data_IF_011939530128
#
_entry.id   IF_011939530128
#
_cell.length_a   1.000
_cell.length_b   1.000
_cell.length_c   1.000
_cell.angle_alpha   90.00
_cell.angle_beta   90.00
_cell.angle_gamma   90.00
#
_symmetry.space_group_name_H-M   'P 1'
#
loop_
_entity.id
_entity.type
_entity.pdbx_description
1 polymer ?
#
# COMPACT_ATOMS: atom_id res chain seq x y z
N UNK A 1 -33.20 70.55 -23.72
CA UNK A 1 -32.80 69.96 -24.34
C UNK A 1 -31.47 69.53 -24.53
N UNK A 2 -30.69 70.15 -24.11
CA UNK A 2 -29.05 69.67 -23.40
C UNK A 2 -28.86 69.09 -22.46
N UNK A 3 -29.63 68.64 -21.69
CA UNK A 3 -29.05 67.65 -20.78
C UNK A 3 -28.85 66.28 -21.10
N UNK A 4 -29.63 66.03 -21.76
CA UNK A 4 -29.41 64.44 -22.56
C UNK A 4 -28.65 63.98 -23.41
N UNK A 5 -27.98 64.59 -23.89
CA UNK A 5 -26.75 65.03 -24.89
C UNK A 5 -25.54 64.64 -24.01
N UNK A 6 -25.23 65.13 -23.20
CA UNK A 6 -23.93 64.96 -21.96
C UNK A 6 -23.72 63.18 -21.64
N UNK A 7 -25.50 62.99 -21.18
CA UNK A 7 -25.38 61.52 -20.70
C UNK A 7 -24.55 60.29 -21.33
N UNK A 8 -24.92 60.87 -22.63
CA UNK A 8 -24.54 60.27 -23.86
C UNK A 8 -23.00 59.90 -24.45
N UNK A 9 -22.88 61.02 -24.77
CA UNK A 9 -21.61 61.33 -24.27
C UNK A 9 -20.34 61.05 -23.81
N UNK A 10 -20.70 60.70 -21.93
CA UNK A 10 -19.75 60.30 -20.97
C UNK A 10 -20.17 58.84 -21.22
N UNK A 11 -20.91 58.16 -21.70
CA UNK A 11 -21.62 56.46 -21.80
C UNK A 11 -20.59 55.81 -23.07
N UNK A 12 -20.06 56.70 -23.72
CA UNK A 12 -19.05 55.97 -25.12
C UNK A 12 -17.80 56.66 -25.00
N UNK A 13 -17.27 57.95 -24.40
CA UNK A 13 -15.78 57.85 -24.39
C UNK A 13 -14.99 57.45 -22.52
N UNK A 14 -15.95 57.11 -22.15
CA UNK A 14 -15.75 56.34 -20.77
C UNK A 14 -15.05 55.38 -21.06
N UNK A 15 -15.58 54.06 -21.94
CA UNK A 15 -15.07 52.75 -22.50
C UNK A 15 -14.12 52.64 -22.85
N UNK A 16 -13.97 53.94 -23.62
CA UNK A 16 -12.24 53.91 -25.00
C UNK A 16 -11.42 54.36 -24.64
N UNK A 17 -11.54 55.04 -23.00
CA UNK A 17 -10.13 55.84 -22.75
C UNK A 17 -9.96 54.62 -21.24
N UNK A 18 -10.45 53.48 -20.84
CA UNK A 18 -10.20 52.21 -19.99
C UNK A 18 -9.29 51.47 -21.07
N UNK A 19 -10.35 51.50 -22.23
CA UNK A 19 -9.51 50.58 -23.57
C UNK A 19 -8.14 50.92 -23.40
N UNK A 20 -8.18 51.96 -23.93
CA UNK A 20 -6.90 53.18 -24.61
C UNK A 20 -5.88 52.49 -22.85
N UNK A 21 -5.98 53.03 -21.97
CA UNK A 21 -5.28 52.86 -20.55
C UNK A 21 -4.81 51.28 -20.41
N UNK A 22 -5.84 50.31 -20.93
CA UNK A 22 -5.55 48.92 -20.39
C UNK A 22 -4.36 48.63 -21.95
N UNK A 23 -4.74 49.22 -22.94
CA UNK A 23 -3.44 48.68 -23.91
C UNK A 23 -2.14 49.41 -24.33
N UNK A 24 -2.24 50.56 -23.27
CA UNK A 24 -0.82 51.19 -23.19
C UNK A 24 -0.18 50.75 -22.01
N UNK A 25 -0.70 49.36 -21.50
CA UNK A 25 0.54 48.93 -20.20
C UNK A 25 1.06 47.82 -20.86
N UNK A 26 1.28 47.46 -22.03
CA UNK A 26 1.77 46.91 -22.69
C UNK A 26 3.37 47.18 -23.18
N UNK A 27 4.23 47.75 -22.58
CA UNK A 27 5.78 47.47 -22.31
C UNK A 27 6.62 48.52 -21.57
N UNK A 28 6.89 47.82 -20.62
CA UNK A 28 8.08 47.93 -19.61
C UNK A 28 8.72 46.60 -19.50
N UNK A 29 9.36 46.04 -20.39
CA UNK A 29 10.63 44.67 -19.79
C UNK A 29 11.97 45.48 -19.48
N UNK A 30 11.94 45.95 -18.16
CA UNK A 30 13.18 46.26 -17.41
C UNK A 30 14.24 45.70 -17.44
N UNK A 31 15.51 45.64 -18.04
CA UNK A 31 16.46 44.89 -18.39
C UNK A 31 17.16 44.43 -17.17
N UNK A 32 16.73 43.28 -16.42
CA UNK A 32 18.09 42.95 -15.73
C UNK A 32 19.30 42.64 -15.86
N UNK A 33 20.24 43.17 -15.40
CA UNK A 33 21.52 43.07 -15.95
C UNK A 33 21.95 41.58 -15.71
N UNK A 34 22.37 40.52 -16.74
CA UNK A 34 22.69 39.29 -16.99
C UNK A 34 24.26 39.44 -15.92
N UNK A 35 24.37 39.24 -14.72
CA UNK A 35 25.63 38.69 -14.19
C UNK A 35 25.65 37.28 -14.95
N UNK A 36 27.18 37.46 -15.15
CA UNK A 36 28.14 36.44 -15.75
C UNK A 36 27.81 35.14 -14.79
N UNK A 37 27.80 33.90 -15.27
CA UNK A 37 27.82 32.65 -14.15
C UNK A 37 28.97 32.53 -13.93
N UNK A 38 29.61 33.15 -12.46
CA UNK A 38 30.90 32.54 -11.63
C UNK A 38 31.03 30.99 -11.59
N UNK A 39 31.99 30.39 -12.19
CA UNK A 39 31.99 28.67 -12.12
C UNK A 39 32.08 28.58 -10.67
N UNK A 40 31.49 27.98 -10.34
CA UNK A 40 31.55 27.29 -9.12
C UNK A 40 31.46 26.22 -8.86
N UNK A 41 32.40 25.23 -8.36
CA UNK A 41 33.31 24.29 -8.52
C UNK A 41 32.25 22.85 -7.82
N UNK A 42 32.26 22.00 -8.93
CA UNK A 42 31.96 20.63 -9.22
C UNK A 42 31.49 20.43 -6.86
N UNK A 43 30.67 20.16 -6.79
CA UNK A 43 30.07 19.07 -5.40
C UNK A 43 30.81 17.92 -5.68
N UNK A 44 32.07 18.29 -4.48
CA UNK A 44 32.60 17.11 -4.49
C UNK A 44 31.62 15.73 -3.60
N UNK A 45 31.84 14.74 -4.00
CA UNK A 45 31.16 13.21 -3.36
C UNK A 45 31.70 13.05 -1.95
N UNK A 46 31.11 13.60 -1.17
CA UNK A 46 30.71 13.26 -0.02
C UNK A 46 29.48 12.07 0.54
N UNK A 47 30.57 11.04 0.07
CA UNK A 47 30.05 9.59 0.46
C UNK A 47 30.09 9.72 2.08
N UNK A 48 29.18 9.78 2.96
CA UNK A 48 29.74 9.18 4.44
C UNK A 48 30.35 8.10 4.60
N UNK A 49 31.56 7.84 5.42
CA UNK A 49 32.61 7.45 5.47
C UNK A 49 31.85 5.95 6.04
N UNK A 50 31.68 4.81 4.96
CA UNK A 50 31.73 2.86 5.67
C UNK A 50 32.74 3.11 6.39
N UNK A 51 32.41 3.07 7.50
CA UNK A 51 33.17 2.04 8.85
C UNK A 51 33.19 0.71 8.06
N UNK A 52 34.23 0.09 7.93
CA UNK A 52 34.40 -1.42 7.60
C UNK A 52 33.86 -2.59 8.66
N UNK A 53 32.40 -2.88 8.53
CA UNK A 53 31.83 -3.98 9.47
C UNK A 53 32.72 -5.01 8.77
N UNK A 54 33.85 -5.66 9.52
CA UNK A 54 34.51 -6.63 8.82
C UNK A 54 33.18 -7.87 8.40
N UNK A 55 33.10 -8.78 7.16
CA UNK A 55 31.75 -9.18 7.21
C UNK A 55 31.92 -10.61 7.71
N UNK A 56 30.73 -10.90 9.07
CA UNK A 56 30.27 -12.25 9.58
C UNK A 56 29.97 -13.06 8.29
N UNK A 57 30.93 -14.12 8.22
CA UNK A 57 30.81 -15.61 7.61
C UNK A 57 30.69 -15.53 6.27
N UNK A 58 31.55 -16.34 5.13
CA UNK A 58 31.21 -16.89 3.62
C UNK A 58 30.53 -17.79 4.54
N UNK A 59 28.97 -18.44 3.89
CA UNK A 59 28.53 -19.11 4.42
C UNK A 59 26.82 -19.46 3.91
N UNK A 60 26.69 -19.71 3.09
CA UNK A 60 25.04 -19.22 1.87
C UNK A 60 25.15 -18.14 1.37
N UNK A 61 26.13 -17.88 0.07
CA UNK A 61 25.68 -17.11 -0.82
C UNK A 61 24.52 -17.61 -1.66
N UNK A 62 23.77 -16.31 -1.91
CA UNK A 62 22.25 -16.58 -2.33
C UNK A 62 22.25 -16.66 -3.98
N UNK A 63 22.83 -17.60 -4.61
CA UNK A 63 23.08 -17.93 -5.75
C UNK A 63 21.57 -18.17 -6.83
N UNK A 64 20.95 -18.75 -6.33
CA UNK A 64 19.47 -19.40 -6.76
C UNK A 64 18.40 -18.18 -7.03
N UNK A 65 18.37 -17.40 -6.07
CA UNK A 65 16.95 -16.57 -5.67
C UNK A 65 17.16 -15.30 -6.85
N UNK A 66 16.96 -15.13 -7.88
CA UNK A 66 17.28 -14.01 -8.71
C UNK A 66 16.25 -12.85 -8.60
N UNK A 67 15.97 -11.56 -8.33
CA UNK A 67 15.25 -10.80 -8.45
C UNK A 67 15.09 -10.71 -9.58
N UNK A 68 13.27 -10.86 -10.01
CA UNK A 68 13.07 -11.26 -11.08
C UNK A 68 13.21 -9.58 -12.40
N UNK A 69 13.24 -9.37 -13.51
CA UNK A 69 13.47 -8.77 -14.24
C UNK A 69 12.41 -7.37 -14.16
N UNK A 70 12.82 -6.53 -13.96
CA UNK A 70 11.53 -5.16 -14.47
C UNK A 70 11.16 -4.84 -15.71
N UNK A 71 12.02 -5.41 -16.68
CA UNK A 71 11.33 -5.93 -18.31
C UNK A 71 10.63 -7.32 -18.67
N UNK A 72 9.74 -6.45 -18.92
CA UNK A 72 8.40 -7.91 -20.02
C UNK A 72 9.46 -7.90 -21.18
N UNK A 73 9.23 -9.57 -21.57
CA UNK A 73 8.97 -9.84 -23.03
C UNK A 73 7.98 -9.76 -23.51
N UNK A 74 7.57 -9.41 -24.45
CA UNK A 74 6.17 -9.26 -25.29
C UNK A 74 6.30 -10.15 -26.17
N UNK A 75 5.35 -10.70 -26.62
CA UNK A 75 5.07 -11.86 -27.30
C UNK A 75 4.49 -10.86 -29.26
N UNK A 76 3.79 -11.54 -29.88
CA UNK A 76 3.83 -10.81 -31.14
C UNK A 76 2.41 -9.85 -31.30
N UNK A 77 1.75 -11.03 -30.87
CA UNK A 77 0.30 -10.33 -30.37
C UNK A 77 0.15 -9.30 -28.94
N UNK A 78 1.00 -8.68 -28.75
CA UNK A 78 1.46 -7.85 -27.46
C UNK A 78 1.39 -7.80 -26.13
N UNK A 79 1.44 -9.59 -26.00
CA UNK A 79 1.23 -9.78 -24.65
C UNK A 79 2.47 -10.04 -23.63
N UNK A 80 2.38 -10.23 -21.91
CA UNK A 80 3.65 -10.18 -21.65
C UNK A 80 3.75 -12.19 -21.41
N UNK A 81 4.77 -12.31 -21.91
CA UNK A 81 5.68 -13.60 -21.70
C UNK A 81 6.03 -13.82 -19.95
N UNK A 82 5.23 -14.54 -19.73
CA UNK A 82 5.44 -14.51 -17.96
C UNK A 82 6.57 -15.60 -17.71
N UNK A 83 7.83 -15.60 -17.24
CA UNK A 83 8.40 -16.84 -17.08
C UNK A 83 7.96 -17.35 -15.50
N UNK A 84 7.21 -18.83 -15.41
CA UNK A 84 7.23 -19.67 -14.70
C UNK A 84 8.23 -19.74 -13.36
N UNK A 85 9.67 -20.30 -14.42
CA UNK A 85 10.52 -20.21 -13.17
C UNK A 85 10.86 -19.39 -12.59
N UNK A 86 10.47 -17.98 -12.85
CA UNK A 86 11.01 -17.01 -12.08
C UNK A 86 9.82 -16.63 -11.10
N UNK A 87 7.94 -16.47 -11.65
CA UNK A 87 6.96 -15.93 -11.08
C UNK A 87 6.03 -17.43 -10.91
N UNK A 88 5.43 -16.92 -9.86
CA UNK A 88 4.27 -17.86 -9.36
C UNK A 88 3.33 -16.93 -10.10
N UNK A 89 2.46 -17.83 -10.91
CA UNK A 89 1.19 -17.11 -11.92
C UNK A 89 0.05 -17.03 -10.37
N UNK A 90 -0.77 -16.29 -10.29
CA UNK A 90 -1.79 -16.77 -10.09
C UNK A 90 -3.22 -16.49 -10.88
N UNK A 91 -4.19 -17.36 -10.56
CA UNK A 91 -5.56 -17.30 -11.24
C UNK A 91 -6.81 -16.62 -10.10
N UNK A 92 -7.43 -16.24 -11.01
CA UNK A 92 -9.00 -16.10 -10.65
C UNK A 92 -9.32 -17.15 -10.12
N UNK A 93 -9.86 -17.04 -8.85
CA UNK A 93 -10.65 -18.98 -8.96
C UNK A 93 -12.47 -17.94 -9.16
N UNK A 94 -12.70 -16.99 -8.91
CA UNK A 94 -14.33 -16.90 -9.43
C UNK A 94 -14.58 -16.54 -10.94
N UNK A 95 -13.70 -15.71 -11.50
CA UNK A 95 -13.75 -15.37 -12.82
C UNK A 95 -13.50 -16.62 -13.75
N UNK A 96 -14.47 -15.98 -14.87
CA UNK A 96 -14.65 -17.29 -15.99
C UNK A 96 -13.53 -17.45 -16.68
N UNK A 97 -11.98 -16.07 -16.59
CA UNK A 97 -11.04 -15.88 -17.60
C UNK A 97 -9.77 -16.45 -16.71
N UNK A 98 -10.14 -16.49 -15.32
CA UNK A 98 -9.03 -16.28 -14.12
C UNK A 98 -8.17 -15.20 -14.25
N UNK A 99 -8.62 -14.44 -14.90
CA UNK A 99 -7.88 -12.44 -14.74
C UNK A 99 -8.16 -12.73 -13.57
N UNK A 100 -7.84 -11.22 -13.03
CA UNK A 100 -8.39 -10.29 -11.94
C UNK A 100 -9.65 -9.83 -12.00
N UNK A 101 -10.45 -9.71 -10.72
CA UNK A 101 -11.37 -8.70 -11.60
C UNK A 101 -11.07 -7.31 -11.16
N UNK A 102 -11.99 -6.43 -11.55
CA UNK A 102 -11.63 -4.84 -11.44
C UNK A 102 -12.83 -4.21 -10.44
N UNK A 103 -12.85 -3.60 -10.02
CA UNK A 103 -13.56 -2.65 -8.69
C UNK A 103 -14.06 -1.40 -9.15
N UNK A 104 -15.53 -1.41 -9.27
CA UNK A 104 -16.19 -0.40 -9.95
C UNK A 104 -16.70 0.57 -9.24
N UNK A 105 -16.52 1.99 -8.38
CA UNK A 105 -16.97 2.83 -7.71
C UNK A 105 -17.85 3.91 -8.26
N UNK A 106 -19.07 3.36 -8.70
CA UNK A 106 -19.71 4.37 -9.76
C UNK A 106 -18.93 4.96 -10.21
N UNK A 107 -19.85 6.71 -10.01
CA UNK A 107 -19.51 7.85 -10.76
C UNK A 107 -17.93 8.34 -9.86
N UNK A 108 -17.23 7.74 -8.75
CA UNK A 108 -16.27 8.13 -8.46
C UNK A 108 -14.70 7.40 -8.71
N UNK A 109 -13.61 7.47 -8.51
CA UNK A 109 -12.37 7.04 -8.82
C UNK A 109 -11.54 6.85 -7.49
N UNK A 110 -10.86 5.82 -7.64
CA UNK A 110 -9.74 5.51 -6.00
C UNK A 110 -9.10 3.96 -6.62
N UNK A 111 -8.24 3.99 -5.96
CA UNK A 111 -6.96 2.80 -5.77
C UNK A 111 -6.47 2.54 -4.02
N UNK A 112 -5.61 1.69 -4.40
CA UNK A 112 -5.59 1.05 -3.10
C UNK A 112 -6.53 0.58 -2.31
N UNK A 113 -7.41 -0.64 -2.97
CA UNK A 113 -8.75 -1.40 -2.30
C UNK A 113 -8.46 -1.78 -0.88
N UNK A 114 -9.16 -2.10 -0.06
CA UNK A 114 -9.38 -3.36 0.88
C UNK A 114 -11.24 -3.75 0.69
N UNK A 115 -11.21 -5.14 0.89
CA UNK A 115 -12.24 -5.75 0.60
C UNK A 115 -12.32 -6.53 1.65
N UNK A 116 -13.48 -6.63 2.48
CA UNK A 116 -14.15 -7.49 3.44
C UNK A 116 -15.43 -7.93 3.35
N UNK A 117 -15.68 -9.61 3.57
CA UNK A 117 -17.29 -9.81 3.88
C UNK A 117 -18.04 -8.48 4.85
N UNK A 118 -19.72 -8.10 4.22
CA UNK A 118 -19.98 -7.38 4.70
C UNK A 118 -20.56 -8.07 6.00
N UNK A 119 -21.02 -7.64 7.08
CA UNK A 119 -21.57 -8.13 8.77
C UNK A 119 -22.40 -9.28 8.58
N UNK A 120 -23.64 -8.71 7.64
CA UNK A 120 -24.63 -9.38 7.77
C UNK A 120 -25.15 -9.55 6.41
N UNK A 121 -24.58 -9.79 5.20
CA UNK A 121 -25.08 -9.70 4.03
C UNK A 121 -24.18 -10.17 3.23
N UNK A 122 -25.07 -11.79 3.00
CA UNK A 122 -24.13 -12.87 2.76
C UNK A 122 -23.15 -12.65 1.11
N UNK A 123 -23.88 -11.79 -0.01
CA UNK A 123 -23.49 -11.54 -1.27
C UNK A 123 -23.07 -10.25 -1.32
N UNK A 124 -22.08 -9.34 -0.29
CA UNK A 124 -22.00 -8.01 -0.42
C UNK A 124 -20.59 -7.97 0.63
N UNK A 125 -19.83 -7.40 0.08
CA UNK A 125 -18.51 -6.87 0.41
C UNK A 125 -18.57 -5.72 0.89
N UNK A 126 -17.58 -4.78 2.00
CA UNK A 126 -17.31 -3.56 2.08
C UNK A 126 -16.06 -3.15 1.82
N UNK A 127 -15.67 -2.54 0.84
CA UNK A 127 -15.01 -1.95 -0.81
C UNK A 127 -14.13 -0.23 0.61
N UNK A 128 -13.11 -0.12 0.73
CA UNK A 128 -12.60 0.93 1.20
C UNK A 128 -10.98 1.47 0.23
N UNK A 129 -11.18 2.58 -0.35
CA UNK A 129 -10.21 3.37 -1.33
C UNK A 129 -9.84 4.01 -0.97
N UNK A 130 -8.30 4.15 -1.53
CA UNK A 130 -8.07 5.58 -1.57
C UNK A 130 -9.05 6.91 -2.90
N UNK A 131 -9.10 7.85 -2.15
CA UNK A 131 -10.00 8.63 -3.37
C UNK A 131 -8.55 9.30 -3.93
N UNK A 132 -8.64 9.30 -5.31
CA UNK A 132 -8.02 10.35 -6.19
C UNK A 132 -8.49 11.97 -5.93
N UNK A 133 -7.19 12.36 -5.39
CA UNK A 133 -7.56 13.94 -5.29
C UNK A 133 -7.65 14.66 -6.43
N UNK A 134 -8.71 15.42 -6.77
CA UNK A 134 -8.30 16.26 -7.82
C UNK A 134 -6.60 17.55 -7.74
N UNK A 135 -6.92 17.76 -8.98
CA UNK A 135 -5.11 18.03 -9.10
C UNK A 135 -5.24 19.76 -8.45
N UNK A 136 -5.83 20.38 -7.53
CA UNK A 136 -5.90 21.46 -6.78
C UNK A 136 -4.53 21.62 -5.40
N UNK A 137 -3.91 22.55 -5.32
CA UNK A 137 -2.50 22.66 -4.34
C UNK A 137 -2.45 22.38 -3.02
N UNK A 138 -3.89 22.46 -2.76
CA UNK A 138 -4.01 22.44 -1.24
C UNK A 138 -5.35 21.01 -0.86
N UNK A 139 -4.95 19.68 -0.58
CA UNK A 139 -5.53 18.51 -0.74
C UNK A 139 -5.99 18.25 0.37
N UNK A 140 -7.41 17.65 0.45
CA UNK A 140 -7.45 16.93 1.89
C UNK A 140 -7.83 14.92 0.78
N UNK A 141 -6.94 14.30 1.67
CA UNK A 141 -6.98 12.80 1.38
C UNK A 141 -8.08 12.26 2.25
N UNK A 142 -8.54 11.64 1.26
CA UNK A 142 -9.81 10.88 1.91
C UNK A 142 -9.93 9.40 1.36
N UNK A 143 -10.72 8.61 2.43
CA UNK A 143 -11.20 7.24 1.73
C UNK A 143 -12.61 7.23 1.75
N UNK A 144 -12.82 6.33 0.26
CA UNK A 144 -14.36 6.38 0.24
C UNK A 144 -14.45 4.61 0.34
N UNK A 145 -15.55 4.66 0.90
CA UNK A 145 -16.51 3.32 1.09
C UNK A 145 -17.61 3.37 0.48
N UNK A 146 -18.14 1.65 0.05
CA UNK A 146 -19.17 1.55 -0.24
C UNK A 146 -19.30 -0.26 0.28
N UNK A 147 -20.55 -0.92 -0.21
CA UNK A 147 -20.79 -1.85 0.21
C UNK A 147 -20.89 -1.97 -1.37
N UNK A 148 -20.07 -3.23 -1.99
CA UNK A 148 -19.85 -3.63 -3.05
C UNK A 148 -20.65 -5.27 -3.29
N UNK A 149 -21.34 -5.36 -4.35
CA UNK A 149 -21.56 -7.44 -4.95
C UNK A 149 -21.21 -7.11 -6.24
N UNK A 150 -20.62 -8.28 -6.82
CA UNK A 150 -20.29 -9.14 -7.87
C UNK A 150 -21.78 -8.58 -9.35
N UNK A 151 -21.48 -8.55 -9.76
CA UNK A 151 -21.44 -8.70 -11.72
C UNK A 151 -20.87 -8.31 -12.57
N UNK A 152 -20.99 -10.08 -13.47
CA UNK A 152 -20.15 -10.40 -14.43
C UNK A 152 -18.49 -10.20 -14.29
N UNK A 153 -18.29 -11.02 -13.32
CA UNK A 153 -16.55 -10.80 -13.02
C UNK A 153 -15.80 -9.30 -12.91
N UNK A 154 -16.94 -8.31 -11.95
CA UNK A 154 -16.72 -7.42 -11.67
C UNK A 154 -17.33 -6.98 -10.25
N UNK A 155 -16.59 -6.21 -9.43
CA UNK A 155 -16.72 -5.69 -8.23
C UNK A 155 -17.53 -4.45 -8.10
N UNK A 156 -19.01 -4.25 -8.04
CA UNK A 156 -19.35 -2.97 -8.39
C UNK A 156 -19.74 -2.47 -6.91
N UNK A 157 -19.68 -1.24 -6.85
CA UNK A 157 -20.63 -0.78 -5.39
C UNK A 157 -21.64 -0.51 -5.50
N UNK A 158 -23.02 -0.83 -4.70
CA UNK A 158 -24.44 -1.09 -4.72
C UNK A 158 -25.14 0.77 -4.40
N UNK A 159 -24.05 1.55 -4.44
CA UNK A 159 -24.36 3.09 -4.36
C UNK A 159 -22.81 4.00 -4.70
N UNK A 160 -23.27 4.97 -4.89
CA UNK A 160 -22.33 5.78 -5.22
C UNK A 160 -21.43 5.86 -3.71
N UNK A 161 -20.45 5.92 -3.21
CA UNK A 161 -19.27 5.76 -2.39
C UNK A 161 -19.65 6.78 -1.56
N UNK A 162 -19.39 6.55 -0.08
CA UNK A 162 -19.44 7.44 0.57
C UNK A 162 -18.04 7.74 1.24
N UNK A 163 -17.84 9.61 1.86
CA UNK A 163 -16.62 9.59 2.27
C UNK A 163 -16.37 8.86 4.14
N UNK A 164 -15.10 8.29 4.15
CA UNK A 164 -15.25 7.44 5.09
C UNK A 164 -15.02 8.59 6.01
N UNK A 165 -15.82 8.72 7.48
CA UNK A 165 -15.52 9.99 8.38
C UNK A 165 -14.84 9.79 9.48
N UNK A 166 -13.05 9.28 8.86
CA UNK A 166 -12.06 9.42 9.40
C UNK A 166 -11.18 10.67 10.04
N UNK A 167 -11.08 10.88 11.10
CA UNK A 167 -10.39 11.94 11.90
C UNK A 167 -9.38 12.52 11.12
N UNK A 168 -8.69 13.68 10.81
CA UNK A 168 -7.92 13.93 9.84
C UNK A 168 -6.86 14.40 11.24
N UNK A 169 -5.88 14.20 10.82
CA UNK A 169 -4.59 14.78 12.03
C UNK A 169 -3.88 16.22 10.87
N UNK A 170 -3.21 16.85 11.36
CA UNK A 170 -2.24 17.95 10.67
C UNK A 170 -0.91 17.77 11.83
N UNK A 171 -0.49 17.66 10.26
CA UNK A 171 1.30 17.77 10.74
C UNK A 171 2.07 18.99 11.00
N UNK A 172 3.46 19.29 11.19
CA UNK A 172 3.80 20.00 11.70
C UNK A 172 5.48 19.42 10.58
N UNK A 173 5.64 18.91 9.41
CA UNK A 173 6.70 18.16 8.73
C UNK A 173 7.71 19.20 8.19
N UNK A 174 8.93 19.49 8.89
CA UNK A 174 9.49 20.27 8.03
C UNK A 174 10.48 19.65 7.51
N UNK A 175 11.75 20.96 7.31
CA UNK A 175 12.63 20.28 6.00
C UNK A 175 12.18 19.59 4.97
N UNK A 176 12.75 18.66 4.66
CA UNK A 176 12.90 18.12 3.05
C UNK A 176 11.73 17.27 3.09
N UNK A 177 11.09 17.43 4.75
CA UNK A 177 9.38 16.41 4.76
C UNK A 177 7.99 17.23 4.63
N UNK A 178 8.50 18.89 4.76
CA UNK A 178 7.64 20.02 4.37
C UNK A 178 6.56 19.86 3.62
N UNK A 179 6.93 19.09 2.52
CA UNK A 179 5.75 18.87 1.13
C UNK A 179 4.60 17.89 2.16
N UNK A 180 5.08 17.21 2.86
CA UNK A 180 3.90 16.65 3.62
C UNK A 180 2.78 17.37 4.00
N UNK A 181 2.85 18.47 4.14
CA UNK A 181 1.97 19.17 5.51
C UNK A 181 0.62 19.79 3.87
N UNK A 182 1.36 19.84 2.84
CA UNK A 182 0.41 20.30 1.96
C UNK A 182 -1.12 19.65 1.32
N UNK A 183 -0.98 18.05 1.84
CA UNK A 183 -2.27 17.25 2.29
C UNK A 183 -2.27 16.90 3.06
N UNK A 184 -3.50 17.13 3.95
CA UNK A 184 -3.54 16.40 5.20
C UNK A 184 -4.88 15.31 5.03
N UNK A 185 -4.83 14.75 6.06
CA UNK A 185 -6.17 13.66 6.31
C UNK A 185 -5.36 12.14 5.90
N UNK A 186 -6.55 11.32 6.50
CA UNK A 186 -6.29 9.87 6.00
C UNK A 186 -5.38 9.28 4.70
N UNK A 187 -4.93 8.94 4.40
CA UNK A 187 -3.92 8.26 3.26
C UNK A 187 -3.89 6.83 3.32
N UNK A 188 -4.03 6.13 2.34
CA UNK A 188 -4.01 4.46 2.19
C UNK A 188 -3.99 3.97 3.59
N UNK A 189 -5.92 3.46 3.58
CA UNK A 189 -6.11 3.01 4.42
C UNK A 189 -6.45 1.59 3.98
N UNK A 190 -6.12 0.54 5.30
CA UNK A 190 -6.31 -0.95 5.41
C UNK A 190 -7.33 -1.37 6.12
N UNK A 191 -8.41 -2.16 5.64
CA UNK A 191 -9.54 -2.55 6.02
C UNK A 191 -9.33 -4.24 6.18
N UNK A 192 -9.75 -4.66 7.40
CA UNK A 192 -9.19 -5.98 7.57
C UNK A 192 -10.06 -6.53 8.86
N UNK A 193 -10.19 -7.49 9.09
CA UNK A 193 -10.21 -8.11 10.38
C UNK A 193 -9.10 -8.54 11.43
N UNK A 194 -9.36 -8.26 12.46
CA UNK A 194 -8.81 -9.07 13.66
C UNK A 194 -9.69 -10.02 13.85
N UNK A 195 -8.75 -10.63 15.00
CA UNK A 195 -9.59 -12.17 15.62
C UNK A 195 -11.16 -11.61 16.24
N UNK A 196 -11.31 -10.84 16.75
CA UNK A 196 -12.68 -10.22 17.40
C UNK A 196 -13.54 -9.28 16.54
N UNK A 197 -12.61 -8.08 15.71
CA UNK A 197 -13.15 -7.15 15.37
C UNK A 197 -12.39 -6.54 14.15
N UNK A 198 -13.53 -5.87 12.87
CA UNK A 198 -12.63 -5.05 11.81
C UNK A 198 -11.81 -4.01 12.46
N UNK A 199 -11.13 -3.65 11.66
CA UNK A 199 -10.10 -2.53 11.89
C UNK A 199 -9.63 -1.82 10.95
N UNK A 200 -9.07 -0.56 11.06
CA UNK A 200 -8.76 0.48 9.88
C UNK A 200 -7.63 0.56 9.79
N UNK A 201 -6.58 0.53 9.54
CA UNK A 201 -5.00 0.85 9.81
C UNK A 201 -4.75 2.17 8.63
N UNK A 202 -4.64 2.82 9.00
CA UNK A 202 -4.37 4.39 7.73
C UNK A 202 -2.93 5.56 8.26
N UNK A 203 -2.20 5.73 7.19
CA UNK A 203 -1.04 7.03 7.37
C UNK A 203 -1.91 8.47 7.32
N UNK A 204 -1.41 8.97 8.76
CA UNK A 204 -1.78 10.30 8.28
C UNK A 204 -1.10 11.22 9.28
N UNK A 205 -0.66 12.28 9.37
CA UNK A 205 0.09 13.61 10.07
C UNK A 205 0.53 12.61 11.66
N UNK A 206 1.96 12.58 12.15
CA UNK A 206 1.91 11.67 13.22
C UNK A 206 2.22 13.10 14.37
N UNK A 207 2.04 13.09 15.73
CA UNK A 207 2.29 13.08 16.80
C UNK A 207 4.06 13.69 17.67
N UNK A 208 4.58 12.30 16.59
CA UNK A 208 5.78 11.84 17.35
C UNK A 208 7.03 12.18 16.09
N UNK A 209 6.40 11.77 14.95
CA UNK A 209 7.42 12.23 13.29
C UNK A 209 6.29 13.50 12.38
N UNK A 210 7.01 13.26 11.39
CA UNK A 210 6.30 14.18 10.35
C UNK A 210 5.18 12.98 10.14
N UNK A 211 4.98 11.84 9.49
CA UNK A 211 4.10 10.61 9.38
C UNK A 211 3.92 9.70 10.18
N UNK A 212 2.88 8.98 10.61
CA UNK A 212 2.59 7.79 11.27
C UNK A 212 1.44 7.41 10.88
N UNK A 213 1.27 5.81 11.48
CA UNK A 213 0.43 4.75 11.54
C UNK A 213 -0.63 5.30 12.01
N UNK A 214 -1.68 5.04 11.82
CA UNK A 214 -3.19 5.40 12.76
C UNK A 214 -4.00 3.92 12.81
N UNK A 215 -4.61 3.22 13.97
CA UNK A 215 -5.27 2.45 13.69
C UNK A 215 -7.24 2.82 14.40
N UNK A 216 -7.87 2.47 14.24
CA UNK A 216 -9.54 2.57 15.10
C UNK A 216 -9.96 1.40 14.50
N UNK A 217 -10.94 0.96 15.40
CA UNK A 217 -12.37 0.10 15.72
C UNK A 217 -12.94 0.34 14.35
N UNK A 218 -12.81 -0.22 13.05
CA UNK A 218 -13.97 0.17 11.77
C UNK A 218 -15.71 0.34 12.54
N UNK A 219 -16.28 -0.66 13.20
CA UNK A 219 -17.33 -0.41 13.99
C UNK A 219 -17.51 0.62 14.06
N UNK A 220 -16.99 1.56 14.61
CA UNK A 220 -17.26 3.21 15.28
C UNK A 220 -17.16 4.19 13.68
N UNK A 221 -17.17 3.59 12.53
CA UNK A 221 -16.71 4.30 11.46
C UNK A 221 -18.15 3.85 10.37
N UNK A 222 -18.95 3.03 10.63
CA UNK A 222 -19.73 2.95 9.64
C UNK A 222 -21.22 2.10 10.13
N UNK A 223 -22.47 2.72 9.88
CA UNK A 223 -23.76 2.14 10.29
C UNK A 223 -24.10 0.55 10.12
N UNK A 224 -23.40 -0.28 8.99
CA UNK A 224 -22.95 -1.75 8.76
C UNK A 224 -23.19 -2.33 10.03
N UNK A 225 -22.12 -1.90 11.33
CA UNK A 225 -21.59 -2.33 12.31
C UNK A 225 -22.60 -1.55 14.00
N UNK A 226 -23.69 -1.22 13.28
CA UNK A 226 -24.59 0.07 14.46
C UNK A 226 -24.85 -0.67 15.36
N UNK A 227 -25.35 -2.42 15.52
CA UNK A 227 -25.27 -3.20 16.93
C UNK A 227 -24.35 -3.55 17.39
N UNK A 228 -22.87 -4.17 16.12
CA UNK A 228 -21.73 -4.57 17.25
C UNK A 228 -21.00 -3.56 17.68
N UNK A 229 -20.99 -2.14 16.95
CA UNK A 229 -20.10 -1.11 17.81
C UNK A 229 -19.93 -1.10 19.41
N UNK A 230 -21.36 -1.35 19.74
CA UNK A 230 -21.47 -1.27 21.24
C UNK A 230 -20.42 -2.20 22.51
N UNK A 231 -20.20 -3.17 21.45
CA UNK A 231 -19.19 -4.26 21.64
C UNK A 231 -17.88 -4.01 21.04
N UNK A 232 -17.21 -2.49 20.96
CA UNK A 232 -16.07 -2.07 20.54
C UNK A 232 -15.49 -1.41 22.16
N UNK A 233 -14.06 -1.96 22.71
CA UNK A 233 -13.32 -1.84 23.38
C UNK A 233 -11.67 -1.15 23.22
N UNK A 234 -11.32 -1.78 22.51
CA UNK A 234 -10.13 -1.26 21.53
C UNK A 234 -10.27 -0.14 20.32
N UNK A 235 -9.19 0.74 20.75
CA UNK A 235 -9.09 2.21 19.36
C UNK A 235 -10.43 2.26 18.72
N UNK A 236 -11.44 2.91 20.06
CA UNK A 236 -13.09 3.26 19.40
C UNK A 236 -12.34 4.56 18.98
N UNK A 237 -11.61 5.36 19.11
CA UNK A 237 -10.94 6.82 18.45
C UNK A 237 -9.86 6.34 17.63
N UNK A 238 -9.42 7.01 16.61
CA UNK A 238 -8.49 7.34 16.58
C UNK A 238 -7.27 7.36 16.86
N UNK A 239 -6.10 5.82 17.03
CA UNK A 239 -5.17 6.12 17.65
C UNK A 239 -3.92 5.66 17.33
N UNK A 240 -2.75 6.88 17.22
CA UNK A 240 -1.42 6.53 16.85
C UNK A 240 -0.85 5.20 17.28
N UNK A 241 -0.08 4.57 15.92
CA UNK A 241 0.98 3.22 16.42
C UNK A 241 2.03 3.90 16.45
N UNK A 242 2.74 3.64 17.51
CA UNK A 242 4.11 3.58 18.05
C UNK A 242 4.81 2.60 17.83
N UNK A 243 6.13 2.99 17.24
CA UNK A 243 7.15 1.80 17.31
C UNK A 243 8.55 1.73 18.37
N UNK A 244 9.10 0.73 18.37
CA UNK A 244 10.47 0.75 18.93
C UNK A 244 11.23 2.05 18.68
N UNK A 245 12.07 2.66 19.29
CA UNK A 245 13.42 3.38 18.79
C UNK A 245 14.15 2.67 18.03
N UNK A 246 14.77 3.37 16.49
CA UNK A 246 14.89 4.81 16.37
C UNK A 246 13.38 5.26 15.68
N UNK A 247 13.07 5.87 15.52
CA UNK A 247 11.48 6.89 15.16
C UNK A 247 12.81 7.49 13.57
N UNK A 248 11.89 6.77 12.14
CA UNK A 248 11.83 7.64 11.16
C UNK A 248 11.27 9.18 10.95
N UNK A 249 11.82 10.25 10.06
CA UNK A 249 11.10 10.71 9.57
C UNK A 249 9.45 10.26 8.91
N UNK A 250 9.54 9.46 8.40
CA UNK A 250 8.24 9.31 8.09
C UNK A 250 7.88 7.40 8.39
N UNK A 251 6.95 7.09 9.67
CA UNK A 251 6.52 6.61 9.74
C UNK A 251 5.29 5.65 9.12
N UNK A 252 6.01 4.60 7.78
CA UNK A 252 4.69 3.86 6.89
C UNK A 252 4.86 2.88 6.90
N UNK A 253 4.12 1.82 6.34
CA UNK A 253 3.82 0.86 6.06
C UNK A 253 3.87 -0.31 7.63
N UNK A 254 3.38 0.03 8.42
CA UNK A 254 3.31 -0.58 9.61
C UNK A 254 2.24 -2.20 9.04
N UNK A 255 2.26 -3.10 9.49
CA UNK A 255 0.96 -3.85 9.92
C UNK A 255 1.08 -4.47 11.45
N UNK A 256 -0.24 -4.78 11.85
CA UNK A 256 -0.88 -5.38 12.77
C UNK A 256 -0.87 -6.58 12.77
N UNK A 257 -1.14 -7.50 14.03
CA UNK A 257 -1.14 -8.92 14.32
C UNK A 257 -1.42 -9.78 15.55
N UNK A 258 -1.59 -10.91 15.39
CA UNK A 258 -2.78 -10.83 16.83
C UNK A 258 -1.86 -12.15 17.08
N UNK A 259 -1.06 -12.41 18.65
CA UNK A 259 -1.21 -13.78 18.83
C UNK A 259 -2.39 -14.61 19.34
N UNK A 260 -1.91 -15.57 19.98
CA UNK A 260 -2.96 -17.13 20.47
C UNK A 260 -4.18 -17.23 21.23
N UNK A 261 -3.56 -15.51 21.95
CA UNK A 261 -4.76 -14.99 23.36
C UNK A 261 -5.54 -13.65 22.43
N UNK A 262 -4.45 -12.86 21.55
CA UNK A 262 -5.50 -11.91 21.25
C UNK A 262 -4.77 -11.09 21.22
N UNK A 263 -3.50 -10.92 22.07
CA UNK A 263 -2.33 -9.60 22.18
C UNK A 263 -2.30 -8.59 20.84
N UNK A 264 -1.95 -7.90 20.69
CA UNK A 264 -1.80 -6.72 19.53
C UNK A 264 -0.65 -6.68 19.69
N UNK A 265 0.25 -7.17 18.07
CA UNK A 265 1.63 -6.76 17.61
C UNK A 265 2.02 -5.64 16.47
N UNK A 266 2.62 -5.01 16.40
CA UNK A 266 3.30 -4.39 15.33
C UNK A 266 4.61 -4.81 14.84
N UNK A 267 4.20 -5.10 13.45
CA UNK A 267 5.60 -5.37 12.51
C UNK A 267 5.83 -4.05 11.95
N UNK A 268 7.10 -3.54 12.32
CA UNK A 268 7.63 -1.67 11.72
C UNK A 268 8.51 -2.00 10.23
N UNK A 269 8.75 -2.67 10.45
CA UNK A 269 10.31 -2.86 9.68
C UNK A 269 10.77 -4.45 9.22
N UNK A 270 11.44 -4.98 8.54
CA UNK A 270 11.67 -6.47 7.43
C UNK A 270 13.02 -5.86 7.32
N UNK A 271 13.61 -4.65 6.87
CA UNK A 271 14.99 -4.81 6.47
C UNK A 271 15.38 -3.68 7.10
N UNK A 272 16.57 -3.22 6.87
CA UNK A 272 17.34 -4.36 7.59
C UNK A 272 17.67 -5.46 8.48
N UNK A 273 16.70 -5.38 9.16
CA UNK A 273 16.12 -6.32 10.33
C UNK A 273 15.25 -5.64 10.64
N UNK A 274 13.91 -7.24 10.77
CA UNK A 274 12.73 -7.01 11.18
C UNK A 274 12.66 -6.42 12.68
N UNK A 275 11.67 -5.11 13.22
CA UNK A 275 11.35 -5.31 14.18
C UNK A 275 9.95 -5.22 14.72
N UNK A 276 9.67 -5.66 15.59
CA UNK A 276 8.19 -6.23 16.07
C UNK A 276 8.32 -5.91 17.69
N UNK A 277 6.95 -5.41 18.21
CA UNK A 277 6.76 -4.89 19.30
C UNK A 277 5.05 -5.13 19.49
N UNK A 278 4.79 -5.18 20.47
CA UNK A 278 3.66 -5.44 21.64
C UNK A 278 3.28 -3.98 21.53
N UNK A 279 1.69 -4.16 21.23
CA UNK A 279 0.94 -2.28 20.83
C UNK A 279 0.02 -2.52 22.09
N UNK A 280 0.10 -1.47 22.78
CA UNK A 280 -1.21 -1.07 24.16
C UNK A 280 -2.52 -1.03 23.35
N UNK A 281 -3.55 -0.72 24.19
CA UNK A 281 -4.70 -0.15 23.39
C UNK A 281 -4.39 1.14 23.23
N UNK A 282 -3.71 2.23 23.72
CA UNK A 282 -3.22 3.31 23.33
C UNK A 282 -2.64 4.23 22.62
N UNK A 283 -2.05 2.52 21.92
CA UNK A 283 -0.85 2.63 20.02
C UNK A 283 0.44 2.60 21.09
N UNK A 284 0.52 2.92 22.52
CA UNK A 284 1.90 2.83 23.05
C UNK A 284 2.61 1.20 22.51
N UNK A 285 4.29 1.28 21.83
CA UNK A 285 4.98 0.52 21.65
C UNK A 285 5.33 -0.56 22.95
N UNK A 286 5.75 -1.61 23.16
CA UNK A 286 6.53 -2.29 23.82
C UNK A 286 7.98 -2.36 23.44
N UNK A 287 9.05 -2.73 24.37
CA UNK A 287 10.38 -3.31 23.40
C UNK A 287 10.29 -4.05 21.96
N UNK A 288 11.30 -3.95 20.86
CA UNK A 288 11.44 -4.89 20.28
C UNK A 288 11.78 -6.05 20.57
N UNK A 289 10.81 -7.07 19.85
CA UNK A 289 11.03 -8.59 19.92
C UNK A 289 11.83 -8.92 19.35
N UNK A 290 12.07 -9.03 18.41
CA UNK A 290 13.17 -9.48 16.88
C UNK A 290 14.32 -9.88 16.95
N UNK A 291 15.54 -9.07 18.03
CA UNK A 291 16.21 -9.21 18.24
C UNK A 291 16.51 -11.03 18.96
N UNK A 292 15.75 -11.71 20.02
CA UNK A 292 15.48 -13.23 20.15
C UNK A 292 15.62 -14.01 18.34
N UNK A 293 14.73 -13.38 17.31
CA UNK A 293 15.11 -14.51 16.34
C UNK A 293 16.01 -14.52 15.27
N UNK A 294 17.02 -13.13 15.25
CA UNK A 294 18.14 -12.42 14.35
C UNK A 294 18.71 -13.84 13.92
N UNK A 295 19.55 -14.23 14.90
CA UNK A 295 20.46 -15.20 13.70
C UNK A 295 19.10 -16.43 13.31
N UNK A 296 18.10 -16.73 13.33
CA UNK A 296 17.29 -17.32 12.52
C UNK A 296 16.97 -16.73 11.21
N UNK A 297 16.42 -15.50 11.57
CA UNK A 297 15.53 -14.95 11.03
C UNK A 297 16.88 -14.40 9.22
N UNK A 298 17.28 -13.92 10.00
CA UNK A 298 18.77 -13.20 9.18
C UNK A 298 18.94 -14.30 7.85
N UNK A 299 19.33 -15.72 8.35
CA UNK A 299 19.98 -16.90 7.33
C UNK A 299 18.74 -16.83 7.04
N UNK A 300 17.43 -17.12 6.92
CA UNK A 300 16.12 -17.39 6.52
C UNK A 300 16.28 -16.02 4.98
N UNK A 301 16.27 -14.62 5.68
CA UNK A 301 16.10 -13.76 4.97
C UNK A 301 17.02 -14.15 3.55
N UNK A 302 18.14 -14.41 3.83
CA UNK A 302 19.73 -14.23 3.03
C UNK A 302 19.72 -15.66 1.90
N UNK A 303 19.12 -16.59 2.46
CA UNK A 303 18.67 -17.25 1.54
C UNK A 303 17.64 -17.00 0.55
N UNK A 304 16.50 -16.38 1.36
CA UNK A 304 15.20 -17.08 0.52
C UNK A 304 14.74 -15.08 -0.11
N UNK A 305 15.21 -13.88 0.31
CA UNK A 305 14.92 -12.86 -0.29
C UNK A 305 16.15 -12.08 -1.30
N UNK A 306 15.78 -11.95 -2.59
CA UNK A 306 16.92 -11.33 -3.13
C UNK A 306 17.96 -10.70 -3.03
N UNK A 307 18.84 -10.50 -2.84
CA UNK A 307 20.17 -10.03 -2.62
C UNK A 307 19.85 -8.10 -2.35
N UNK A 308 19.62 -8.09 -3.36
CA UNK A 308 19.00 -6.04 -3.76
C UNK A 308 17.80 -6.07 -2.63
N UNK A 309 17.30 -6.80 -2.10
CA UNK A 309 16.41 -6.00 -0.99
C UNK A 309 16.87 -6.04 0.65
N UNK A 310 18.33 -6.52 0.83
CA UNK A 310 18.26 -6.92 2.02
C UNK A 310 19.53 -5.81 2.21
N UNK A 311 19.52 -4.99 1.16
CA UNK A 311 21.04 -3.64 1.56
C UNK A 311 20.02 -2.62 0.95
N UNK A 312 18.97 -2.09 0.87
CA UNK A 312 18.54 -1.11 0.39
C UNK A 312 16.91 -0.99 0.89
N UNK A 313 16.19 0.60 0.71
CA UNK A 313 15.37 0.89 0.97
C UNK A 313 13.94 0.00 0.30
N UNK A 314 14.01 -0.67 -0.68
CA UNK A 314 13.65 -0.97 -2.01
C UNK A 314 11.97 -2.54 -1.14
N UNK A 315 12.31 -2.63 -0.04
CA UNK A 315 10.94 -3.76 0.69
C UNK A 315 9.64 -2.55 1.11
N UNK A 316 8.65 -2.63 0.86
CA UNK A 316 7.92 -2.19 0.68
C UNK A 316 6.72 -3.25 1.87
N UNK A 317 6.20 -2.91 2.70
CA UNK A 317 4.96 -3.71 3.25
C UNK A 317 4.07 -3.29 4.29
N UNK A 318 3.07 -3.11 2.84
CA UNK A 318 1.61 -2.64 3.69
C UNK A 318 0.51 -3.39 3.21
N UNK A 319 0.58 -4.83 2.95
CA UNK A 319 -0.50 -5.23 2.96
C UNK A 319 -0.73 -5.37 4.46
N UNK A 320 -1.97 -5.39 5.53
CA UNK A 320 -1.84 -6.52 6.56
C UNK A 320 -2.07 -7.88 6.26
N UNK A 321 -2.17 -8.39 8.05
CA UNK A 321 -1.63 -9.82 8.07
C UNK A 321 -3.21 -10.55 8.32
N UNK A 322 -2.92 -11.83 7.98
CA UNK A 322 -3.61 -13.07 8.38
C UNK A 322 -3.48 -14.20 9.33
N UNK A 323 -3.71 -14.69 10.12
CA UNK A 323 -2.98 -16.22 10.29
C UNK A 323 -3.80 -17.38 9.72
N UNK A 324 -2.87 -18.48 9.42
CA UNK A 324 -3.30 -19.23 8.77
C UNK A 324 -3.07 -20.53 8.98
N UNK A 325 -3.92 -21.68 8.88
CA UNK A 325 -3.86 -22.96 9.54
C UNK A 325 -3.17 -23.89 8.03
N UNK A 326 -1.86 -24.43 8.05
CA UNK A 326 -1.20 -25.21 6.86
C UNK A 326 -1.60 -26.86 7.03
N UNK A 327 -3.09 -26.99 7.11
CA UNK A 327 -4.10 -27.96 6.38
C UNK A 327 -5.11 -27.42 5.89
N UNK A 328 -5.89 -28.70 5.21
CA UNK A 328 -7.29 -27.97 4.55
C UNK A 328 -8.27 -27.88 5.94
N UNK A 329 -9.24 -26.97 6.10
CA UNK A 329 -10.55 -26.89 6.92
C UNK A 329 -11.54 -28.94 6.17
N UNK A 330 -11.14 -28.47 5.04
CA UNK A 330 -11.91 -30.21 4.85
C UNK A 330 -11.72 -31.31 5.59
N UNK A 331 -10.47 -31.37 6.04
CA UNK A 331 -10.00 -32.63 6.75
C UNK A 331 -9.93 -32.12 8.20
N UNK A 332 -11.34 -33.53 8.85
CA UNK A 332 -11.53 -33.54 9.65
C UNK A 332 -10.63 -33.32 11.31
N UNK A 333 -9.44 -33.64 10.97
CA UNK A 333 -7.76 -33.81 11.69
C UNK A 333 -7.29 -33.08 11.80
N UNK A 334 -7.68 -31.86 10.97
CA UNK A 334 -7.08 -30.64 10.51
C UNK A 334 -7.31 -29.40 12.00
N UNK A 335 -6.39 -29.40 13.35
CA UNK A 335 -6.47 -28.57 14.82
C UNK A 335 -6.01 -27.68 13.91
N UNK A 336 -6.33 -26.29 14.92
CA UNK A 336 -5.20 -25.40 14.21
C UNK A 336 -4.19 -25.60 15.75
N UNK A 337 -3.00 -25.37 15.86
CA UNK A 337 -1.89 -25.50 17.26
C UNK A 337 -0.85 -24.63 16.77
N UNK A 338 -0.17 -24.31 17.76
CA UNK A 338 1.10 -23.35 17.36
C UNK A 338 2.35 -24.07 16.45
N UNK A 339 2.18 -25.08 15.99
CA UNK A 339 2.80 -25.68 14.82
C UNK A 339 2.38 -26.27 13.88
N UNK A 340 1.29 -25.46 13.67
CA UNK A 340 0.58 -25.65 11.85
C UNK A 340 -0.27 -23.88 11.90
N UNK A 341 0.25 -23.07 12.62
CA UNK A 341 -0.45 -22.13 12.36
C UNK A 341 0.72 -20.47 12.64
N UNK A 342 0.27 -20.11 11.41
CA UNK A 342 1.05 -19.02 11.48
C UNK A 342 0.50 -17.32 10.89
N UNK A 343 1.35 -16.67 11.12
CA UNK A 343 0.99 -15.30 10.72
C UNK A 343 1.67 -15.16 9.17
N UNK A 344 0.89 -15.04 7.94
CA UNK A 344 0.65 -14.62 7.01
C UNK A 344 1.02 -13.45 6.77
N UNK A 345 2.09 -12.70 6.06
CA UNK A 345 2.35 -11.20 5.37
C UNK A 345 2.47 -11.01 4.06
N UNK A 346 2.66 -9.89 3.58
CA UNK A 346 2.78 -9.76 2.50
C UNK A 346 4.03 -8.91 2.29
N UNK A 347 4.97 -9.13 1.62
CA UNK A 347 5.98 -7.67 1.29
C UNK A 347 6.29 -7.91 -0.35
N UNK A 348 6.58 -6.69 -0.94
CA UNK A 348 7.26 -6.02 -2.02
C UNK A 348 8.47 -5.93 -2.56
N UNK A 349 8.81 -6.47 -3.34
CA UNK A 349 10.25 -5.98 -3.70
C UNK A 349 9.44 -4.39 -4.47
N UNK A 350 10.32 -3.28 -4.23
CA UNK A 350 9.89 -2.44 -5.25
C UNK A 350 11.18 -1.61 -5.69
N UNK A 351 11.55 -1.81 -7.33
CA UNK A 351 12.06 -1.51 -7.90
C UNK A 351 11.52 0.41 -8.67
N UNK A 352 12.76 0.97 -8.82
CA UNK A 352 12.67 2.25 -9.47
C UNK A 352 13.09 2.46 -10.54
N UNK A 353 12.81 2.34 -12.16
CA UNK A 353 13.74 2.39 -12.97
C UNK A 353 13.00 3.49 -14.15
N UNK A 354 13.34 4.49 -14.63
CA UNK A 354 12.83 5.59 -15.47
C UNK A 354 11.55 6.16 -14.69
N UNK A 355 11.58 6.19 -13.32
CA UNK A 355 10.48 7.49 -12.81
C UNK A 355 9.18 6.28 -12.27
N UNK A 356 9.18 4.89 -13.36
CA UNK A 356 8.15 3.66 -12.74
C UNK A 356 8.53 3.23 -11.71
N UNK A 357 7.42 2.90 -11.42
CA UNK A 357 8.09 2.22 -9.72
C UNK A 357 7.50 0.45 -10.25
N UNK A 358 8.12 -0.71 -10.17
CA UNK A 358 7.37 -1.99 -10.07
C UNK A 358 7.36 -2.33 -8.62
N UNK A 359 6.20 -3.49 -8.02
CA UNK A 359 6.21 -4.30 -7.36
C UNK A 359 5.82 -5.72 -7.50
N UNK A 360 6.99 -6.53 -6.96
CA UNK A 360 7.02 -7.89 -7.18
C UNK A 360 6.41 -8.42 -5.44
N UNK A 361 5.45 -8.92 -5.22
CA UNK A 361 4.53 -9.17 -4.23
C UNK A 361 5.43 -10.90 -4.19
N UNK A 362 5.56 -11.14 -2.44
CA UNK A 362 6.00 -12.32 -1.98
C UNK A 362 5.82 -12.56 -0.65
N UNK A 363 5.30 -13.71 -0.48
CA UNK A 363 4.65 -14.20 0.93
C UNK A 363 5.72 -14.51 1.67
N UNK A 364 5.33 -14.20 3.20
CA UNK A 364 6.23 -14.44 4.42
C UNK A 364 5.13 -15.37 5.71
N UNK A 365 6.05 -16.45 6.36
CA UNK A 365 5.10 -16.67 6.95
C UNK A 365 6.41 -16.98 8.28
N UNK A 366 5.27 -16.47 9.61
CA UNK A 366 6.43 -16.53 11.15
C UNK A 366 4.93 -17.14 12.03
N UNK A 367 5.91 -17.39 13.12
CA UNK A 367 5.06 -18.33 14.10
C UNK A 367 4.55 -17.03 14.63
N UNK A 368 3.40 -17.31 14.95
CA UNK A 368 1.99 -16.67 15.67
C UNK A 368 1.87 -16.65 17.01
N UNK A 369 3.08 -17.13 18.10
CA UNK A 369 3.86 -17.15 18.92
C UNK A 369 4.82 -16.24 19.17
N UNK A 370 5.22 -15.96 20.77
CA UNK A 370 6.67 -15.98 20.62
C UNK A 370 7.83 -16.94 20.73
N UNK A 371 8.76 -16.29 19.90
CA UNK A 371 9.42 -15.28 19.83
C UNK A 371 9.22 -14.71 18.53
N UNK A 372 8.06 -14.96 17.53
CA UNK A 372 7.67 -14.52 16.16
C UNK A 372 8.40 -15.39 15.22
N UNK A 373 9.38 -16.50 15.10
CA UNK A 373 10.56 -16.61 14.45
C UNK A 373 9.96 -16.62 13.26
N UNK A 374 11.10 -16.56 11.64
CA UNK A 374 10.44 -16.85 10.78
C UNK A 374 10.28 -18.08 10.28
N UNK A 375 9.42 -18.44 9.83
CA UNK A 375 8.86 -19.71 9.01
C UNK A 375 9.27 -20.47 7.93
N UNK A 376 8.78 -19.26 6.90
CA UNK A 376 9.21 -19.38 5.66
C UNK A 376 8.97 -18.40 4.95
N UNK A 377 9.62 -17.65 3.76
CA UNK A 377 9.80 -16.60 2.75
C UNK A 377 9.66 -17.71 0.89
N UNK A 378 8.31 -16.82 0.47
CA UNK A 378 8.26 -17.16 -0.87
C UNK A 378 9.57 -17.43 -1.92
N UNK A 379 9.76 -18.48 -2.58
CA UNK A 379 11.38 -17.97 -3.46
C UNK A 379 10.93 -17.56 -4.73
N UNK A 380 9.59 -17.40 -4.94
CA UNK A 380 9.17 -16.97 -6.28
C UNK A 380 8.20 -15.49 -5.97
N UNK A 381 8.54 -14.46 -6.35
CA UNK A 381 7.02 -13.17 -6.46
C UNK A 381 5.92 -13.82 -7.11
N UNK A 382 4.71 -13.57 -6.59
CA UNK A 382 3.34 -13.71 -7.45
C UNK A 382 3.40 -12.54 -8.97
N UNK A 383 3.20 -13.27 -10.33
CA UNK A 383 2.59 -12.76 -10.98
C UNK A 383 0.82 -12.67 -11.04
N UNK A 384 0.32 -11.65 -11.09
CA UNK A 384 -1.23 -11.52 -10.66
C UNK A 384 -1.98 -12.12 -12.22
N UNK A 385 -2.78 -12.98 -12.86
CA UNK A 385 -2.94 -12.99 -14.07
C UNK A 385 -3.90 -11.64 -14.43
N UNK A 386 -3.82 -10.85 -15.63
CA UNK A 386 -4.75 -10.09 -15.93
C UNK A 386 -3.40 -8.74 -15.99
N UNK A 387 -2.57 -8.91 -15.18
CA UNK A 387 -1.02 -7.04 -15.32
C UNK A 387 -0.87 -7.61 -16.74
N UNK A 388 -0.52 -6.53 -17.01
CA UNK A 388 -0.39 -6.17 -18.13
C UNK A 388 1.06 -5.30 -18.64
N UNK A 389 1.64 -5.00 -19.52
CA UNK A 389 2.82 -4.47 -19.94
C UNK A 389 2.32 -2.73 -19.47
N UNK A 390 3.15 -1.50 -19.04
CA UNK A 390 2.63 -0.60 -18.89
C UNK A 390 2.18 0.65 -20.50
N UNK A 391 1.61 0.95 -20.47
CA UNK A 391 1.01 1.96 -21.22
C UNK A 391 -0.05 2.89 -21.06
N UNK A 392 -0.10 3.91 -22.03
CA UNK A 392 -0.81 5.13 -21.69
C UNK A 392 -2.32 4.33 -21.10
N UNK A 393 -2.45 3.65 -21.77
CA UNK A 393 -4.11 2.71 -20.96
C UNK A 393 -4.05 2.36 -19.78
N UNK A 394 -2.79 2.11 -19.19
CA UNK A 394 -2.99 1.96 -17.65
C UNK A 394 -3.14 2.62 -17.13
N UNK A 395 -3.50 4.03 -17.05
CA UNK A 395 -4.00 5.11 -16.88
C UNK A 395 -3.03 6.15 -15.65
N UNK A 396 -1.80 5.86 -15.24
CA UNK A 396 -1.18 6.36 -14.31
C UNK A 396 -1.28 7.95 -14.32
N UNK A 397 -1.58 9.01 -13.39
CA UNK A 397 -1.65 9.80 -13.09
C UNK A 397 -0.39 11.17 -13.31
N UNK A 398 0.86 10.18 -13.07
CA UNK A 398 1.98 11.11 -13.55
C UNK A 398 2.58 10.75 -14.82
N UNK A 399 1.46 10.31 -15.91
CA UNK A 399 2.38 9.53 -17.33
C UNK A 399 1.24 10.26 -17.62
N UNK A 400 -0.13 10.72 -17.40
CA UNK A 400 -0.79 11.27 -18.89
C UNK A 400 -0.42 12.23 -20.08
N UNK A 401 0.56 12.67 -19.33
CA UNK A 401 1.18 13.90 -20.65
C UNK A 401 2.15 13.35 -20.89
N UNK A 402 2.51 12.26 -20.89
CA UNK A 402 3.97 11.65 -21.35
C UNK A 402 3.48 11.23 -22.34
N UNK A 403 4.72 11.68 -23.63
CA UNK A 403 5.15 10.40 -24.95
C UNK A 403 6.29 9.88 -24.59
N UNK A 404 7.09 9.59 -23.30
CA UNK A 404 8.00 8.97 -22.88
C UNK A 404 7.88 7.64 -22.23
N UNK A 405 7.07 7.03 -22.27
CA UNK A 405 6.37 5.98 -21.52
C UNK A 405 8.05 4.57 -21.04
N UNK A 406 7.97 4.50 -20.17
CA UNK A 406 9.00 3.28 -19.60
C UNK A 406 8.87 2.27 -20.66
N UNK A 407 10.01 1.95 -21.60
CA UNK A 407 9.89 0.83 -22.83
C UNK A 407 9.60 -0.46 -21.59
N UNK A 408 8.76 -1.48 -21.78
CA UNK A 408 8.51 -3.52 -21.41
C UNK A 408 8.43 -3.41 -20.18
N UNK A 409 7.93 -1.84 -19.22
CA UNK A 409 7.84 -2.26 -17.82
C UNK A 409 6.57 -2.99 -17.94
N UNK A 410 6.10 -3.70 -16.66
CA UNK A 410 4.93 -3.96 -16.34
C UNK A 410 4.18 -3.39 -15.76
N UNK A 411 2.83 -3.20 -15.28
CA UNK A 411 2.37 -2.68 -14.65
C UNK A 411 2.21 -2.14 -13.15
N UNK A 412 2.50 -1.18 -12.14
CA UNK A 412 2.41 -0.97 -10.93
C UNK A 412 1.06 -1.57 -10.20
N UNK A 413 1.67 -3.16 -9.81
CA UNK A 413 0.37 -3.62 -9.03
C UNK A 413 0.44 -3.75 -7.65
N UNK A 414 0.13 -3.01 -6.72
CA UNK A 414 0.57 -3.02 -5.19
C UNK A 414 -0.56 -3.60 -4.89
N UNK A 415 -0.26 -4.79 -3.89
CA UNK A 415 -0.70 -5.23 -3.00
C UNK A 415 -1.32 -4.70 -2.03
N UNK A 416 -2.55 -3.74 -1.56
CA UNK A 416 -2.93 -2.83 -0.45
C UNK A 416 -3.22 -4.02 0.82
N UNK A 417 -4.03 -5.13 0.57
CA UNK A 417 -4.75 -5.83 1.35
C UNK A 417 -5.21 -7.12 1.00
N UNK A 418 -5.55 -8.07 2.31
CA UNK A 418 -5.20 -8.94 2.36
C UNK A 418 -6.28 -9.76 3.72
N UNK A 419 -7.67 -10.83 2.59
CA UNK A 419 -8.85 -10.67 3.68
C UNK A 419 -9.41 -12.05 3.24
N UNK A 420 -9.80 -12.66 4.06
CA UNK A 420 -10.80 -13.77 3.46
C UNK A 420 -11.88 -13.53 3.02
N UNK A 421 -12.15 -14.48 1.93
CA UNK A 421 -13.68 -13.55 1.44
C UNK A 421 -14.94 -14.37 1.63
N UNK A 422 -14.28 -15.62 2.58
CA UNK A 422 -16.40 -16.32 2.79
C UNK A 422 -16.29 -15.07 4.07
N UNK A 423 -17.91 -15.41 4.28
CA UNK A 423 -18.69 -14.68 4.74
C UNK A 423 -18.47 -15.05 6.56
N UNK A 424 -18.42 -14.28 7.44
CA UNK A 424 -18.10 -14.95 9.18
C UNK A 424 -16.80 -15.26 8.89
N UNK A 425 -15.68 -15.27 8.01
CA UNK A 425 -14.53 -15.40 8.68
C UNK A 425 -13.76 -14.02 9.00
N UNK A 426 -12.84 -14.25 9.65
CA UNK A 426 -12.53 -13.14 10.06
C UNK A 426 -11.08 -12.55 10.17
N UNK A 427 -9.98 -13.33 11.52
CA UNK A 427 -8.72 -13.15 11.13
C UNK A 427 -7.99 -14.43 10.65
N UNK A 428 -8.69 -15.22 11.05
CA UNK A 428 -8.04 -17.22 11.15
C UNK A 428 -8.78 -17.90 9.52
N UNK A 429 -7.91 -18.64 8.62
CA UNK A 429 -8.12 -19.71 7.73
C UNK A 429 -7.57 -20.60 7.72
N UNK A 430 -7.58 -21.47 6.67
CA UNK A 430 -6.57 -22.69 6.42
C UNK A 430 -6.40 -22.66 4.90
N UNK A 431 -5.72 -23.80 4.40
CA UNK A 431 -5.32 -23.39 3.14
C UNK A 431 -6.12 -23.70 1.98
N UNK A 432 -7.13 -24.60 1.90
CA UNK A 432 -8.11 -24.64 1.00
C UNK A 432 -9.67 -23.39 1.22
N UNK A 433 -9.23 -21.97 2.14
CA UNK A 433 -10.10 -20.92 1.99
C UNK A 433 -9.66 -20.31 0.84
N UNK A 434 -10.57 -19.29 0.61
CA UNK A 434 -10.39 -18.44 -0.65
C UNK A 434 -10.08 -17.16 0.18
N UNK A 435 -8.63 -16.36 -0.32
CA UNK A 435 -8.15 -14.93 0.04
C UNK A 435 -9.01 -14.08 -0.93
N UNK A 436 -9.17 -12.91 -0.42
CA UNK A 436 -8.91 -11.68 -1.76
C UNK A 436 -7.60 -11.08 -1.52
N UNK A 437 -6.57 -10.99 -2.73
CA UNK A 437 -6.25 -10.11 -2.93
C UNK A 437 -6.05 -8.47 -3.24
N UNK A 438 -6.13 -7.60 -2.71
CA UNK A 438 -6.78 -6.49 -3.46
C UNK A 438 -5.37 -5.31 -3.62
N UNK A 439 -5.73 -4.99 -4.79
CA UNK A 439 -4.32 -4.58 -4.88
C UNK A 439 -4.56 -2.80 -5.95
N UNK A 440 -3.47 -1.86 -5.38
CA UNK A 440 -3.71 -0.57 -6.66
C UNK A 440 -3.30 -1.04 -7.84
N UNK A 441 -3.72 -0.33 -9.06
CA UNK A 441 -2.83 0.08 -10.38
C UNK A 441 -2.81 0.98 -10.77
N UNK A 442 -1.21 1.23 -11.09
CA UNK A 442 -0.71 2.47 -11.46
C UNK A 442 -1.63 4.05 -10.70
N UNK A 443 -1.47 3.72 -9.52
CA UNK A 443 -2.20 4.85 -8.71
C UNK A 443 -3.28 5.94 -9.35
N UNK A 444 -4.49 4.57 -10.00
CA UNK A 444 -5.60 5.01 -10.96
C UNK A 444 -6.43 3.78 -11.25
N UNK A 445 -6.63 3.10 -10.67
CA UNK A 445 -7.63 2.01 -10.37
C UNK A 445 -7.39 1.26 -9.33
N UNK A 446 -8.33 0.36 -9.08
CA UNK A 446 -8.89 -0.49 -8.27
C UNK A 446 -9.07 -1.67 -8.98
N UNK A 447 -8.35 -3.05 -8.19
CA UNK A 447 -8.37 -4.11 -8.84
C UNK A 447 -8.27 -5.94 -7.67
N UNK A 448 -8.62 -6.36 -7.74
CA UNK A 448 -8.39 -7.60 -6.51
C UNK A 448 -8.80 -9.03 -7.57
N UNK A 449 -7.66 -10.11 -7.08
CA UNK A 449 -8.07 -11.53 -7.50
C UNK A 449 -8.43 -12.39 -6.04
N UNK A 450 -8.87 -13.86 -6.34
CA UNK A 450 -9.23 -14.40 -5.27
C UNK A 450 -8.84 -15.62 -5.35
N UNK A 451 -8.13 -16.34 -4.65
CA UNK A 451 -7.14 -16.79 -4.87
C UNK A 451 -7.40 -18.12 -3.59
N UNK A 452 -6.85 -19.28 -3.81
CA UNK A 452 -6.63 -20.58 -2.68
C UNK A 452 -5.58 -19.80 -1.93
N UNK A 453 -6.05 -19.82 -0.57
CA UNK A 453 -4.55 -19.81 0.10
C UNK A 453 -3.57 -20.46 0.20
N UNK A 454 -3.09 -22.21 -0.51
CA UNK A 454 -2.71 -22.67 -0.46
C UNK A 454 -1.61 -22.05 -2.56
N UNK A 455 -2.04 -21.51 -2.49
CA UNK A 455 -1.71 -20.88 -3.87
C UNK A 455 -0.66 -20.20 -3.35
N UNK A 456 -0.58 -19.27 -2.54
CA UNK A 456 -0.12 -18.17 -1.87
C UNK A 456 1.62 -19.07 -1.70
N UNK A 457 1.51 -20.32 -1.36
CA UNK A 457 2.19 -21.26 -0.44
C UNK A 457 3.12 -22.56 -1.29
N UNK A 458 2.62 -22.60 -2.49
CA UNK A 458 3.31 -23.10 -3.26
C UNK A 458 5.21 -23.64 -3.23
N UNK A 459 5.37 -21.60 -2.99
CA UNK A 459 6.81 -21.89 -3.46
C UNK A 459 7.98 -21.45 -2.41
N UNK A 460 7.33 -22.05 -1.00
CA UNK A 460 7.50 -21.74 0.32
C UNK A 460 8.93 -22.40 0.58
N UNK A 461 9.84 -21.03 0.78
CA UNK A 461 10.85 -22.09 1.07
C UNK A 461 10.99 -22.02 2.76
N UNK A 462 11.15 -22.81 3.32
CA UNK A 462 11.31 -23.53 4.71
C UNK A 462 12.46 -23.26 5.39
N UNK A 463 12.56 -21.91 6.60
CA UNK A 463 13.49 -21.69 7.44
C UNK A 463 14.36 -22.81 8.12
N UNK A 464 13.14 -23.65 8.16
CA UNK A 464 14.23 -24.82 8.76
C UNK A 464 14.90 -26.46 7.83
N UNK A 465 14.99 -25.51 6.57
CA UNK A 465 15.84 -26.43 6.04
C UNK A 465 17.25 -25.89 5.54
N UNK A 466 17.49 -24.18 6.43
CA UNK A 466 19.14 -24.00 6.56
C UNK A 466 19.63 -24.61 7.55
N UNK A 467 20.69 -25.05 7.98
CA UNK A 467 21.68 -25.84 8.27
C UNK A 467 22.34 -25.09 9.38
#
# INVERSE_FOLDING_TARGET
MMIRAYKALIAIVAPILVLGLLLSSKRRRVAIPVEQPVDNPKPDTYAPASQSLDPPNQGIANVDILAPSHLLTIDDDGQPVIDTSAYRILHSNSTATGLYFPIHLGGSAGFNPSIIPHPTKFDAWIVVVQQISNKNPVGHSSQLICNAGFMNDVLICMAEPAVLPVKATRGNCEDELAHFNFEYGPRDARLFYGPLAPYLVYGSHSAYTCMGMWMQDFRMLVDDYRIEAVLAKDFTEPTELQRPPPYKGVEKNFFVFWDTVGNIYAHSEIVPQRVLSRIGPDGSSGPDLAPVTVDNDSRCMARYMPPAMLGTSAVQQATNSLAITLCMRSDPDCMPTDKNTFILALFHYKTNFDGHSVYEPYAMLFQRSEPFALHGISTKPFWISGRSKFSRLSGNVHWQDSDALPENHSEMFYIRSINWRAHGQKYHGYMDDILFLAFGVEQSRSGAIDVAAADLLQDLGLCSELK
#
